data_IF_226789078810
#
_entry.id   IF_226789078810
#
_cell.length_a   1.000
_cell.length_b   1.000
_cell.length_c   1.000
_cell.angle_alpha   90.00
_cell.angle_beta   90.00
_cell.angle_gamma   90.00
#
_symmetry.space_group_name_H-M   'P 1'
#
loop_
_entity.id
_entity.type
_entity.pdbx_description
1 polymer ?
#
# COMPACT_ATOMS: atom_id res chain seq x y z
N UNK A 1 14.65 9.31 13.12
CA UNK A 1 13.87 8.39 12.02
C UNK A 1 14.80 8.79 11.09
N UNK A 2 15.24 7.27 11.25
CA UNK A 2 16.53 7.14 9.57
C UNK A 2 16.00 7.30 8.43
N UNK A 3 16.91 8.08 7.81
CA UNK A 3 16.52 8.37 5.73
C UNK A 3 16.36 6.82 5.10
N UNK A 4 15.36 6.89 4.51
CA UNK A 4 15.31 5.70 4.31
C UNK A 4 15.98 5.17 2.82
N UNK A 5 16.86 6.11 2.51
CA UNK A 5 18.14 6.12 1.68
C UNK A 5 19.89 5.35 2.87
N UNK A 6 19.25 5.98 3.93
CA UNK A 6 20.15 4.59 4.80
C UNK A 6 20.19 3.62 4.64
N UNK A 7 18.66 2.96 4.72
CA UNK A 7 18.61 2.05 4.71
C UNK A 7 18.53 0.89 3.94
N UNK A 8 18.08 2.00 2.94
CA UNK A 8 18.53 1.05 1.03
C UNK A 8 20.00 0.76 0.98
N UNK A 9 20.62 1.69 1.03
CA UNK A 9 22.40 1.51 1.27
C UNK A 9 22.74 0.74 2.34
N UNK A 10 22.80 0.45 3.27
CA UNK A 10 22.52 -0.60 3.81
C UNK A 10 22.49 -2.20 3.51
N UNK A 11 21.40 -2.01 2.65
CA UNK A 11 20.76 -3.52 2.12
C UNK A 11 21.27 -3.72 0.89
N UNK A 12 22.32 -2.88 -0.32
CA UNK A 12 22.60 -2.87 -1.27
C UNK A 12 24.26 -3.62 -1.20
N UNK A 13 24.74 -3.86 0.17
CA UNK A 13 25.99 -4.27 0.10
C UNK A 13 25.49 -5.83 0.53
N UNK A 14 24.52 -6.26 1.19
CA UNK A 14 24.23 -7.43 2.12
C UNK A 14 23.27 -8.22 1.25
N UNK A 15 22.55 -7.52 0.54
CA UNK A 15 21.39 -8.50 -0.47
C UNK A 15 22.42 -9.34 -1.56
N UNK A 16 23.87 -9.21 -1.84
CA UNK A 16 24.04 -10.13 -2.60
C UNK A 16 24.86 -11.65 -1.73
N UNK A 17 24.86 -11.24 -1.06
CA UNK A 17 26.01 -11.98 0.34
C UNK A 17 24.36 -13.03 0.86
N UNK A 18 23.18 -12.25 1.01
CA UNK A 18 22.13 -13.40 1.62
C UNK A 18 21.36 -14.05 -0.08
N UNK A 19 21.17 -13.53 -0.92
CA UNK A 19 20.84 -14.35 -1.63
C UNK A 19 21.86 -15.09 -2.31
N UNK A 20 22.98 -15.39 -2.72
CA UNK A 20 24.03 -16.65 -2.42
C UNK A 20 23.81 -17.52 -1.38
N UNK A 21 23.54 -16.87 -0.11
CA UNK A 21 23.02 -17.85 0.90
C UNK A 21 21.85 -18.59 0.83
N UNK A 22 20.54 -17.91 0.24
CA UNK A 22 19.52 -18.50 -0.13
C UNK A 22 19.57 -19.82 -1.11
N UNK A 23 20.23 -19.19 -1.58
CA UNK A 23 20.52 -19.94 -3.01
C UNK A 23 20.91 -21.27 -2.73
N UNK A 24 22.29 -21.49 -1.75
CA UNK A 24 22.91 -22.57 -1.07
C UNK A 24 22.07 -22.89 -0.14
N UNK A 25 21.83 -22.62 0.83
CA UNK A 25 20.34 -23.11 1.40
C UNK A 25 19.27 -23.57 0.65
N UNK A 26 18.60 -23.38 -0.50
CA UNK A 26 17.37 -23.95 -0.79
C UNK A 26 17.85 -25.04 -1.94
N UNK A 27 19.30 -24.95 -2.43
CA UNK A 27 20.19 -26.38 -2.81
C UNK A 27 20.12 -27.30 -1.93
N UNK A 28 20.30 -27.13 -0.79
CA UNK A 28 20.81 -28.07 0.36
C UNK A 28 19.40 -28.57 0.68
N UNK A 29 18.33 -28.01 0.59
CA UNK A 29 16.88 -28.09 1.45
C UNK A 29 15.88 -28.30 0.51
N UNK A 30 15.54 -29.03 -0.65
CA UNK A 30 14.82 -29.06 -1.89
C UNK A 30 13.54 -28.87 -1.16
N UNK A 31 13.09 -29.64 -0.19
CA UNK A 31 11.61 -29.78 0.36
C UNK A 31 11.36 -28.40 1.32
N UNK A 32 12.36 -27.58 1.88
CA UNK A 32 11.78 -26.74 2.67
C UNK A 32 12.94 -25.42 2.66
N UNK A 33 12.51 -24.92 1.19
CA UNK A 33 13.08 -23.75 0.58
C UNK A 33 12.76 -22.56 1.39
N UNK A 34 13.27 -21.61 1.26
CA UNK A 34 12.94 -20.55 1.63
C UNK A 34 12.66 -19.66 0.78
N UNK A 35 11.71 -18.23 0.52
CA UNK A 35 11.90 -17.28 -0.22
C UNK A 35 12.31 -16.02 0.35
N UNK A 36 13.67 -15.37 -0.32
CA UNK A 36 14.40 -14.41 -0.46
C UNK A 36 13.62 -13.11 -0.15
N UNK A 37 12.29 -12.90 -0.84
CA UNK A 37 11.68 -11.96 -0.31
C UNK A 37 10.72 -11.96 0.63
N UNK A 38 10.25 -13.19 0.72
CA UNK A 38 9.52 -13.52 2.42
C UNK A 38 10.30 -13.37 3.40
N UNK A 39 11.41 -13.56 3.68
CA UNK A 39 12.40 -13.38 4.85
C UNK A 39 12.71 -11.71 4.87
N UNK A 40 13.09 -11.13 3.95
CA UNK A 40 13.09 -9.23 3.87
C UNK A 40 11.85 -8.72 3.96
N UNK A 41 10.83 -9.19 3.69
CA UNK A 41 9.21 -8.67 4.64
C UNK A 41 9.40 -8.79 5.43
N UNK A 42 9.42 -10.09 6.22
CA UNK A 42 9.36 -10.35 8.44
C UNK A 42 10.48 -9.54 8.72
N UNK A 43 11.50 -9.03 8.28
CA UNK A 43 12.52 -8.64 8.66
C UNK A 43 12.50 -6.76 8.62
N UNK A 44 11.83 -6.20 7.63
CA UNK A 44 11.58 -4.88 7.09
C UNK A 44 10.91 -4.19 7.63
N UNK A 45 9.49 -4.99 6.99
CA UNK A 45 8.19 -4.56 6.96
C UNK A 45 8.05 -4.18 5.95
N UNK A 46 6.18 -4.11 5.75
CA UNK A 46 5.70 -3.72 4.50
C UNK A 46 6.41 -2.81 3.82
N UNK A 47 5.81 -1.60 4.68
CA UNK A 47 5.85 -0.15 4.16
C UNK A 47 7.45 0.14 3.35
N UNK A 48 8.38 -0.49 4.36
CA UNK A 48 9.77 -0.26 3.80
C UNK A 48 10.05 -1.04 2.40
N UNK A 49 9.83 -2.50 2.66
CA UNK A 49 9.73 -3.45 1.19
C UNK A 49 9.17 -2.50 0.19
N UNK A 50 7.90 -2.07 0.25
CA UNK A 50 7.26 -1.39 -0.53
C UNK A 50 7.84 -0.68 -1.83
N UNK A 51 8.52 0.41 -0.61
CA UNK A 51 9.20 1.37 -1.06
C UNK A 51 10.85 1.37 -1.79
N UNK A 52 11.41 -0.08 -1.24
CA UNK A 52 12.51 -0.42 -2.26
C UNK A 52 12.39 -1.12 -3.41
N UNK A 53 11.03 -1.89 -3.83
CA UNK A 53 10.40 -2.23 -5.08
C UNK A 53 10.13 -1.14 -6.01
N UNK A 54 9.29 -0.07 -5.64
CA UNK A 54 9.19 1.31 -5.97
C UNK A 54 10.05 2.30 -6.53
N UNK A 55 11.30 2.17 -5.61
CA UNK A 55 12.59 2.61 -6.27
C UNK A 55 13.07 1.60 -7.30
N UNK A 56 13.67 0.48 -7.21
CA UNK A 56 13.71 -0.42 -8.19
C UNK A 56 13.17 -0.37 -9.52
N UNK A 57 11.58 -0.26 -9.39
CA UNK A 57 10.85 -0.08 -10.98
C UNK A 57 10.97 1.58 -11.46
N UNK A 58 12.03 2.16 -10.73
CA UNK A 58 12.18 3.32 -11.70
C UNK A 58 13.61 3.24 -12.33
N UNK A 59 14.12 1.98 -11.93
CA UNK A 59 15.33 1.74 -13.22
C UNK A 59 15.13 0.54 -14.10
N UNK A 60 15.02 1.27 -15.17
CA UNK A 60 14.58 0.24 -16.70
C UNK A 60 15.42 -1.51 -16.61
N UNK A 61 16.48 -1.70 -16.06
CA UNK A 61 17.22 -2.72 -15.72
C UNK A 61 16.40 -4.17 -14.49
N UNK A 62 15.91 -3.42 -13.66
CA UNK A 62 15.31 -3.88 -12.32
C UNK A 62 13.71 -3.61 -12.53
N UNK A 63 13.05 -3.02 -13.38
CA UNK A 63 11.81 -2.73 -13.74
C UNK A 63 11.02 -4.10 -13.59
N UNK A 64 11.37 -5.15 -14.03
CA UNK A 64 10.06 -6.30 -14.32
C UNK A 64 10.18 -7.06 -12.95
N UNK A 65 11.74 -7.46 -12.66
CA UNK A 65 11.69 -8.09 -11.32
C UNK A 65 10.85 -7.14 -10.52
N UNK A 66 11.22 -6.10 -10.11
CA UNK A 66 10.51 -5.58 -9.05
C UNK A 66 9.15 -5.16 -9.48
N UNK A 67 8.79 -5.44 -10.44
CA UNK A 67 6.64 -5.40 -10.90
C UNK A 67 6.62 -6.89 -10.29
N UNK A 68 7.09 -8.08 -10.67
CA UNK A 68 6.98 -8.89 -10.10
C UNK A 68 6.98 -9.53 -8.55
N UNK A 69 8.03 -8.66 -8.44
CA UNK A 69 7.94 -8.38 -6.26
C UNK A 69 6.67 -7.77 -5.87
N UNK A 70 6.05 -6.67 -6.98
CA UNK A 70 5.25 -5.81 -6.46
C UNK A 70 3.64 -6.86 -6.10
N UNK A 71 3.45 -7.52 -7.37
CA UNK A 71 2.62 -8.57 -7.19
C UNK A 71 2.68 -9.38 -6.18
N UNK A 72 3.75 -10.06 -5.59
CA UNK A 72 4.39 -11.37 -4.73
C UNK A 72 3.56 -10.59 -3.46
N UNK A 73 4.34 -9.58 -3.26
CA UNK A 73 3.57 -8.90 -2.02
C UNK A 73 2.30 -8.27 -1.77
N UNK A 74 1.57 -8.38 -3.04
CA UNK A 74 0.03 -8.17 -2.98
C UNK A 74 -0.16 -8.75 -2.73
N UNK A 75 0.22 -10.22 -2.94
CA UNK A 75 -0.72 -11.30 -3.32
C UNK A 75 -0.79 -12.30 -1.73
N UNK A 76 0.45 -11.53 -0.86
CA UNK A 76 0.82 -12.15 0.12
C UNK A 76 -0.12 -11.11 1.28
N UNK A 77 -0.35 -10.07 1.28
CA UNK A 77 -1.06 -8.98 2.33
C UNK A 77 -2.40 -9.97 2.15
N UNK A 78 -3.05 -10.24 0.54
CA UNK A 78 -4.49 -10.63 0.57
C UNK A 78 -4.67 -12.22 1.45
N UNK A 79 -3.63 -12.92 0.92
CA UNK A 79 -3.28 -14.22 1.73
C UNK A 79 -3.04 -14.55 3.52
N UNK A 80 -2.42 -13.19 3.58
CA UNK A 80 -2.65 -12.64 5.40
C UNK A 80 -3.69 -11.81 5.91
N UNK A 81 -5.15 -12.17 4.78
CA UNK A 81 -6.09 -11.17 4.83
C UNK A 81 -5.33 -9.45 5.81
N UNK A 82 -4.21 -9.14 5.49
CA UNK A 82 -3.90 -7.54 6.37
C UNK A 82 -4.96 -6.78 5.66
N UNK A 83 -5.37 -5.80 6.85
CA UNK A 83 -6.66 -4.65 6.90
C UNK A 83 -6.13 -3.91 5.67
N UNK A 84 -7.06 -3.21 4.91
CA UNK A 84 -6.31 -2.00 3.74
C UNK A 84 -6.08 -1.09 4.74
N UNK A 85 -6.46 -1.00 5.63
CA UNK A 85 -6.01 0.81 6.46
C UNK A 85 -4.63 0.32 6.55
N UNK A 86 -3.97 -0.79 7.49
CA UNK A 86 -2.64 -0.85 7.57
C UNK A 86 -1.18 -1.06 6.72
N UNK A 87 -2.18 -1.24 4.80
CA UNK A 87 -1.62 -1.05 4.09
C UNK A 87 -1.54 0.86 3.58
N UNK A 88 -2.78 1.09 3.86
CA UNK A 88 -2.69 2.80 3.94
C UNK A 88 -1.65 3.13 4.50
N UNK A 89 -0.89 2.96 4.94
CA UNK A 89 0.55 3.87 5.36
C UNK A 89 1.48 3.79 4.66
N UNK A 90 1.08 3.21 3.42
CA UNK A 90 1.98 3.36 2.28
C UNK A 90 1.79 4.80 1.67
N UNK A 91 0.75 5.17 1.47
CA UNK A 91 -0.04 6.82 0.72
C UNK A 91 0.04 7.94 2.19
N UNK A 92 -0.12 7.05 3.50
CA UNK A 92 -0.10 7.92 4.23
C UNK A 92 1.57 8.69 4.66
N UNK A 93 1.42 10.17 4.70
CA UNK A 93 2.54 10.75 4.71
C UNK A 93 2.35 11.90 5.98
N UNK A 94 1.61 11.37 6.96
CA UNK A 94 1.67 12.66 7.63
C UNK A 94 0.27 13.75 7.20
N UNK A 95 0.13 14.33 5.66
CA UNK A 95 -0.60 15.25 5.23
C UNK A 95 -1.66 14.73 4.69
N UNK A 96 -2.85 14.68 4.97
CA UNK A 96 -4.22 15.02 3.93
C UNK A 96 -4.29 14.92 3.28
N UNK A 97 -3.91 16.45 2.85
CA UNK A 97 -3.67 16.72 1.45
C UNK A 97 -2.82 16.31 0.48
N UNK A 98 -1.80 15.63 0.87
CA UNK A 98 -1.06 14.91 -0.34
C UNK A 98 -1.70 13.53 -0.71
N UNK A 99 -2.64 12.83 -0.04
CA UNK A 99 -3.02 11.68 -0.08
C UNK A 99 -3.28 11.26 -1.68
N UNK A 100 -4.28 12.03 -1.91
CA UNK A 100 -4.98 11.97 -3.43
C UNK A 100 -4.01 12.27 -4.23
N UNK A 101 -2.76 12.92 -4.51
CA UNK A 101 -1.73 13.15 -5.02
C UNK A 101 -1.11 11.72 -4.83
N UNK A 102 -0.75 11.16 -4.12
CA UNK A 102 0.51 9.63 -3.81
C UNK A 102 0.48 9.23 -4.72
N UNK A 103 1.58 9.05 -5.59
CA UNK A 103 1.94 8.31 -6.42
C UNK A 103 2.03 6.77 -5.94
N UNK A 104 1.60 6.10 -4.93
CA UNK A 104 1.35 5.33 -4.46
C UNK A 104 -0.07 5.02 -3.88
N UNK A 105 -0.91 5.81 -4.24
CA UNK A 105 -2.35 6.07 -3.84
C UNK A 105 -3.22 4.55 -4.96
N UNK A 106 -2.52 4.82 -6.50
CA UNK A 106 -2.67 3.27 -7.31
C UNK A 106 -3.17 1.89 -6.78
N UNK A 107 -1.87 1.59 -6.08
CA UNK A 107 -1.39 0.53 -5.74
C UNK A 107 -2.77 -0.01 -4.38
N UNK A 108 -2.82 1.11 -3.52
CA UNK A 108 -3.45 0.79 -2.53
C UNK A 108 -4.81 0.66 -3.02
N UNK A 109 -5.45 1.61 -3.88
CA UNK A 109 -6.88 1.62 -4.06
C UNK A 109 -6.97 0.15 -4.67
N UNK A 110 -6.14 -0.60 -5.85
CA UNK A 110 -6.45 -1.59 -6.43
C UNK A 110 -6.35 -3.01 -5.10
N UNK A 111 -5.32 -2.72 -3.97
CA UNK A 111 -5.87 -3.14 -3.41
C UNK A 111 -6.52 -3.57 -2.19
N UNK A 112 -7.14 -2.02 -2.29
CA UNK A 112 -8.70 -2.46 -1.73
C UNK A 112 -10.00 -3.22 -2.05
N UNK A 113 -9.87 -2.64 -3.31
CA UNK A 113 -10.55 -3.48 -4.78
C UNK A 113 -10.54 -4.73 -4.28
N UNK A 114 -9.16 -5.45 -4.42
CA UNK A 114 -9.03 -7.07 -4.26
C UNK A 114 -9.55 -7.54 -3.08
N UNK A 115 -9.08 -6.85 -2.22
CA UNK A 115 -9.67 -7.22 -0.79
C UNK A 115 -11.01 -7.31 -0.32
N UNK A 116 -12.00 -6.09 -0.82
CA UNK A 116 -13.44 -6.68 -0.57
C UNK A 116 -13.87 -7.39 -1.81
N UNK A 117 -13.40 -7.64 -2.85
CA UNK A 117 -14.04 -8.69 -3.70
C UNK A 117 -13.85 -9.85 -3.11
N UNK A 118 -12.78 -10.38 -2.12
CA UNK A 118 -12.37 -11.59 -1.21
C UNK A 118 -13.69 -11.53 -0.54
N UNK A 119 -14.32 -10.98 -0.50
CA UNK A 119 -15.78 -10.87 0.62
C UNK A 119 -15.14 -11.03 1.87
N UNK A 120 -13.64 -10.78 2.47
CA UNK A 120 -13.70 -10.61 4.12
C UNK A 120 -14.59 -9.74 4.56
N UNK A 121 -14.48 -10.38 6.73
CA UNK A 121 -15.70 -9.86 6.75
C UNK A 121 -16.22 -8.60 7.00
N UNK A 122 -15.56 -7.43 6.64
CA UNK A 122 -15.76 -6.25 6.56
C UNK A 122 -15.22 -5.43 5.02
N UNK A 123 -16.37 -5.31 4.30
CA UNK A 123 -16.03 -4.46 3.24
C UNK A 123 -15.82 -2.87 3.73
N UNK A 124 -15.04 -2.31 3.65
CA UNK A 124 -14.50 -0.82 3.21
C UNK A 124 -14.12 0.21 2.10
N UNK A 125 -14.78 0.90 2.11
CA UNK A 125 -14.01 1.76 1.09
C UNK A 125 -12.90 2.74 1.05
N UNK A 126 -12.40 3.71 0.56
CA UNK A 126 -11.68 4.56 1.15
C UNK A 126 -11.99 5.72 1.97
N UNK A 127 -13.07 6.07 2.25
CA UNK A 127 -13.38 7.18 2.79
C UNK A 127 -13.22 6.35 4.22
N UNK A 128 -13.91 4.91 4.32
CA UNK A 128 -13.68 4.58 5.52
C UNK A 128 -12.53 4.52 6.51
N UNK A 129 -11.86 4.22 5.46
CA UNK A 129 -9.91 4.20 5.69
C UNK A 129 -10.01 5.80 6.19
N UNK A 130 -10.01 6.75 5.28
CA UNK A 130 -9.76 7.95 6.20
C UNK A 130 -10.40 8.56 7.50
N UNK A 131 -11.23 8.34 7.37
CA UNK A 131 -11.81 8.25 9.05
C UNK A 131 -11.52 7.61 9.69
N UNK A 132 -10.88 6.85 9.46
CA UNK A 132 -9.92 6.28 11.01
C UNK A 132 -8.42 7.08 11.24
N UNK A 133 -8.10 7.63 10.35
CA UNK A 133 -6.81 8.70 10.85
C UNK A 133 -7.30 10.00 10.62
N UNK A 134 -8.40 10.59 9.51
CA UNK A 134 -8.52 11.84 10.06
C UNK A 134 -9.98 12.15 10.17
N UNK A 135 -10.68 13.54 10.85
CA UNK A 135 -11.74 14.02 11.23
C UNK A 135 -12.21 14.45 9.77
N UNK A 136 -13.83 13.89 9.96
CA UNK A 136 -14.97 13.82 9.19
C UNK A 136 -14.73 15.16 8.24
N UNK A 137 -14.56 16.46 9.23
CA UNK A 137 -14.65 17.68 8.52
C UNK A 137 -13.51 18.25 7.53
N UNK A 138 -12.18 17.46 8.52
CA UNK A 138 -10.90 17.71 7.06
C UNK A 138 -10.81 17.40 6.17
N UNK A 139 -11.95 15.28 6.24
CA UNK A 139 -11.78 14.54 4.66
C UNK A 139 -12.73 15.65 3.80
N UNK A 140 -14.09 16.40 4.39
CA UNK A 140 -14.63 16.98 3.60
C UNK A 140 -13.95 18.31 2.60
N UNK A 141 -12.86 18.84 3.80
CA UNK A 141 -12.21 20.23 3.05
C UNK A 141 -11.53 19.88 2.08
N UNK A 142 -10.68 18.56 2.42
CA UNK A 142 -9.69 18.01 1.52
C UNK A 142 -10.27 17.74 0.27
N UNK A 143 -11.50 17.01 0.21
CA UNK A 143 -12.73 16.45 -0.69
C UNK A 143 -12.53 18.14 -1.62
N UNK A 144 -13.54 18.81 -0.99
CA UNK A 144 -13.59 20.37 -1.53
C UNK A 144 -12.35 20.83 -2.37
N UNK A 145 -11.10 21.25 -1.80
CA UNK A 145 -10.15 21.66 -2.31
C UNK A 145 -9.95 20.55 -3.57
N UNK A 146 -9.64 19.30 -3.39
CA UNK A 146 -9.01 18.30 -4.44
C UNK A 146 -10.12 18.81 -5.72
N UNK A 147 -11.53 18.51 -5.23
CA UNK A 147 -12.53 18.96 -6.92
C UNK A 147 -11.81 20.10 -7.71
N UNK A 148 -11.15 20.95 -7.05
CA UNK A 148 -10.39 22.21 -8.20
C UNK A 148 -8.96 21.93 -9.07
N UNK A 149 -8.72 20.67 -8.95
CA UNK A 149 -7.86 20.10 -9.51
C UNK A 149 -8.44 19.28 -10.85
N UNK A 150 -8.29 19.18 -12.15
CA UNK A 150 -8.63 18.43 -12.42
C UNK A 150 -8.24 17.01 -12.80
N UNK A 151 -6.98 16.50 -11.98
CA UNK A 151 -5.87 15.62 -11.93
C UNK A 151 -6.67 14.72 -10.62
N UNK A 152 -7.31 15.30 -9.54
CA UNK A 152 -7.88 14.44 -8.75
C UNK A 152 -9.74 15.14 -8.71
N UNK A 153 -10.02 15.38 -9.23
CA UNK A 153 -11.40 16.12 -9.47
C UNK A 153 -12.77 14.76 -9.19
N UNK A 154 -12.40 13.72 -10.27
CA UNK A 154 -12.88 13.06 -10.47
C UNK A 154 -13.20 11.50 -9.31
N UNK A 155 -11.92 11.65 -8.80
CA UNK A 155 -11.73 11.16 -7.09
C UNK A 155 -12.59 11.50 -6.30
N UNK A 156 -11.89 13.34 -6.53
CA UNK A 156 -12.35 13.90 -4.89
C UNK A 156 -13.93 13.47 -4.98
N UNK A 157 -14.56 13.40 -6.03
CA UNK A 157 -16.14 13.70 -6.60
C UNK A 157 -16.80 12.20 -5.68
N UNK A 158 -15.76 10.99 -6.30
CA UNK A 158 -16.34 9.61 -5.60
C UNK A 158 -16.45 9.17 -4.76
N UNK A 159 -15.22 9.74 -3.79
CA UNK A 159 -15.04 9.63 -2.39
C UNK A 159 -15.65 10.93 -1.17
N UNK A 160 -16.32 11.74 -2.05
CA UNK A 160 -17.29 12.93 -1.50
C UNK A 160 -18.75 12.20 -1.42
N UNK A 161 -19.15 11.22 -2.56
CA UNK A 161 -20.43 11.05 -2.50
C UNK A 161 -20.27 9.64 -1.74
N UNK A 162 -19.09 8.48 -1.50
CA UNK A 162 -19.03 7.69 -0.24
C UNK A 162 -19.36 8.22 0.95
N UNK A 163 -18.85 9.69 1.32
CA UNK A 163 -18.65 10.27 2.55
C UNK A 163 -20.29 10.84 3.03
N UNK A 164 -21.03 12.10 1.65
CA UNK A 164 -22.24 11.68 2.29
C UNK A 164 -23.43 10.70 2.29
N UNK A 165 -23.43 9.46 1.54
CA UNK A 165 -24.02 8.14 2.06
C UNK A 165 -23.56 7.82 2.79
N UNK A 166 -22.28 7.86 3.88
CA UNK A 166 -22.70 7.50 5.05
C UNK A 166 -22.68 8.18 6.07
N UNK A 167 -22.86 9.82 5.79
CA UNK A 167 -23.54 10.85 6.79
C UNK A 167 -25.13 10.41 6.82
N UNK A 168 -25.52 10.16 5.78
CA UNK A 168 -27.17 10.15 5.34
C UNK A 168 -27.78 8.66 5.98
N UNK A 169 -26.47 7.36 6.26
CA UNK A 169 -26.74 6.17 6.44
C UNK A 169 -26.78 6.22 8.06
N UNK A 170 -25.84 7.02 8.51
CA UNK A 170 -26.19 7.56 10.21
C UNK A 170 -26.93 8.34 10.58
N UNK A 171 -27.62 9.03 10.05
CA UNK A 171 -28.67 9.74 10.44
C UNK A 171 -29.82 9.36 9.68
N UNK A 172 -30.20 7.95 9.27
CA UNK A 172 -31.11 6.64 9.15
C UNK A 172 -32.14 7.35 7.72
N UNK A 173 -31.21 8.05 6.91
CA UNK A 173 -31.91 9.05 5.59
C UNK A 173 -31.94 7.69 4.60
N UNK A 174 -31.41 7.00 4.72
CA UNK A 174 -31.01 5.60 3.76
C UNK A 174 -30.74 4.49 4.54
N UNK A 175 -31.14 3.39 3.99
CA UNK A 175 -30.41 2.02 4.36
C UNK A 175 -29.89 1.36 3.22
#
# INVERSE_FOLDING_TARGET
MDNPEDTMTSWDKKLPVWSKYVEEYNTANPNRKIDEFIVLLGYSGGKVVFKMIQSAKKNPATKEVATALQEKLIRKWLNEKVFPIQIFEIVETGKLEDVLTSPYLPVWTRYLEEYNALSYVRNMDEVDVLLRYYKKGAVFRMLEEAKKDERTKNMAKKWEEQLVRKVLEKEGKIS
#
